data_IF_415598086000
#
_entry.id   IF_415598086000
#
_cell.length_a   1.000
_cell.length_b   1.000
_cell.length_c   1.000
_cell.angle_alpha   90.00
_cell.angle_beta   90.00
_cell.angle_gamma   90.00
#
_symmetry.space_group_name_H-M   'P 1'
#
loop_
_entity.id
_entity.type
_entity.pdbx_description
1 polymer ?
#
# COMPACT_ATOMS: atom_id res chain seq x y z
N UNK A 1 29.79 42.71 -49.71
CA UNK A 1 29.41 41.63 -50.69
C UNK A 1 30.81 40.47 -50.10
N UNK A 2 30.94 40.14 -49.36
CA UNK A 2 32.37 38.73 -48.84
C UNK A 2 31.83 37.50 -49.32
N UNK A 3 32.43 36.60 -50.42
CA UNK A 3 32.21 35.16 -50.68
C UNK A 3 32.64 34.26 -49.94
N UNK A 4 31.53 33.40 -49.41
CA UNK A 4 31.62 32.11 -49.15
C UNK A 4 32.58 31.11 -50.08
N UNK A 5 33.36 30.37 -48.80
CA UNK A 5 33.87 28.84 -49.12
C UNK A 5 34.05 28.09 -48.46
N UNK A 6 33.28 27.29 -48.63
CA UNK A 6 32.46 25.73 -48.54
C UNK A 6 34.52 25.13 -47.76
N UNK A 7 34.39 24.53 -46.64
CA UNK A 7 35.32 23.18 -46.67
C UNK A 7 34.70 22.28 -46.19
N UNK A 8 34.25 20.87 -46.84
CA UNK A 8 33.99 19.63 -46.33
C UNK A 8 35.45 18.68 -45.90
N UNK A 9 34.90 17.84 -44.47
CA UNK A 9 35.74 16.98 -44.43
C UNK A 9 35.34 16.06 -44.16
N UNK A 10 35.45 14.42 -44.64
CA UNK A 10 34.80 13.30 -44.79
C UNK A 10 36.11 12.71 -43.25
N UNK A 11 34.90 11.92 -42.71
CA UNK A 11 35.90 10.91 -41.81
C UNK A 11 34.55 10.08 -41.33
N UNK A 12 34.55 9.05 -42.20
CA UNK A 12 33.65 7.80 -42.12
C UNK A 12 34.65 6.92 -40.97
N UNK A 13 33.30 6.73 -39.79
CA UNK A 13 34.50 5.31 -38.65
C UNK A 13 33.32 3.62 -39.16
N UNK A 14 34.12 2.66 -39.14
CA UNK A 14 33.66 1.73 -39.77
C UNK A 14 33.07 0.82 -38.26
N UNK A 15 32.55 0.48 -39.04
CA UNK A 15 31.28 -1.25 -37.99
C UNK A 15 31.64 -1.95 -38.07
N UNK A 16 32.33 -2.92 -36.95
CA UNK A 16 33.00 -4.14 -36.66
C UNK A 16 31.59 -5.05 -35.87
N UNK A 17 30.83 -5.82 -36.01
CA UNK A 17 29.92 -6.55 -35.73
C UNK A 17 30.61 -7.98 -35.42
N UNK A 18 30.07 -8.55 -34.05
CA UNK A 18 30.80 -9.88 -33.91
C UNK A 18 29.32 -10.54 -33.39
N UNK A 19 29.20 -12.04 -33.98
CA UNK A 19 27.99 -12.59 -33.59
C UNK A 19 28.88 -13.46 -32.85
N UNK A 20 28.10 -14.54 -32.59
CA UNK A 20 28.50 -15.52 -32.17
C UNK A 20 27.27 -16.84 -32.14
N UNK A 21 28.09 -17.65 -33.10
CA UNK A 21 26.98 -18.70 -33.52
C UNK A 21 26.99 -20.06 -32.29
N UNK A 22 26.08 -20.37 -31.55
CA UNK A 22 26.09 -21.57 -30.33
C UNK A 22 25.01 -22.52 -31.32
N UNK A 23 25.24 -23.81 -31.11
CA UNK A 23 25.02 -25.03 -32.05
C UNK A 23 24.03 -25.91 -31.00
N UNK A 24 22.84 -26.60 -31.66
CA UNK A 24 21.78 -27.42 -31.21
C UNK A 24 22.90 -28.58 -31.01
N UNK A 25 22.23 -28.76 -29.72
CA UNK A 25 22.43 -30.44 -29.73
C UNK A 25 20.80 -30.83 -28.35
N UNK A 26 20.67 -31.77 -29.22
CA UNK A 26 19.44 -32.51 -28.85
C UNK A 26 19.78 -34.04 -28.16
N UNK A 27 18.96 -34.11 -26.66
CA UNK A 27 18.31 -35.76 -26.14
C UNK A 27 17.54 -34.79 -24.77
N UNK A 28 16.22 -35.75 -24.90
CA UNK A 28 15.87 -36.78 -25.33
C UNK A 28 14.94 -37.02 -23.99
N UNK A 29 13.70 -37.79 -24.17
CA UNK A 29 12.65 -37.49 -22.98
C UNK A 29 11.53 -37.28 -22.96
N UNK A 30 10.13 -37.74 -23.42
CA UNK A 30 9.69 -38.95 -23.01
C UNK A 30 7.93 -39.22 -22.93
N UNK A 31 6.89 -38.58 -23.76
CA UNK A 31 5.52 -38.64 -22.99
C UNK A 31 5.44 -40.03 -23.28
N UNK A 32 4.59 -40.59 -22.18
CA UNK A 32 4.38 -42.58 -21.76
C UNK A 32 2.63 -41.42 -21.56
N UNK A 33 1.99 -41.53 -22.28
CA UNK A 33 0.34 -41.67 -22.23
C UNK A 33 0.37 -42.88 -21.51
N UNK A 34 -0.75 -42.95 -20.24
CA UNK A 34 -1.02 -44.26 -19.61
C UNK A 34 -2.47 -43.85 -18.87
N UNK A 35 -3.91 -44.25 -19.79
CA UNK A 35 -5.49 -44.82 -19.95
C UNK A 35 -4.92 -45.60 -18.62
N UNK A 36 -6.13 -45.46 -17.36
CA UNK A 36 -6.73 -46.63 -16.92
C UNK A 36 -6.93 -46.99 -15.57
N UNK A 37 -8.36 -46.67 -14.51
CA UNK A 37 -9.22 -47.37 -14.08
C UNK A 37 -8.51 -47.12 -12.48
N UNK A 38 -8.65 -47.45 -11.31
CA UNK A 38 -10.30 -47.43 -10.62
C UNK A 38 -10.36 -47.80 -9.61
N UNK A 39 -11.80 -47.74 -8.91
CA UNK A 39 -11.82 -48.31 -7.93
C UNK A 39 -11.55 -47.10 -6.55
N UNK A 40 -12.33 -46.43 -5.63
CA UNK A 40 -13.93 -47.08 -5.52
C UNK A 40 -14.55 -46.79 -3.44
N UNK A 41 -15.42 -46.11 -3.54
CA UNK A 41 -15.62 -46.17 -2.54
C UNK A 41 -16.56 -44.70 -1.95
N UNK A 42 -17.91 -45.53 -1.82
CA UNK A 42 -19.45 -44.94 -1.86
C UNK A 42 -19.38 -45.14 -0.20
N UNK A 43 -20.28 -44.35 0.79
CA UNK A 43 -21.03 -44.32 1.56
C UNK A 43 -21.45 -43.21 2.58
N UNK A 44 -22.62 -42.49 2.77
CA UNK A 44 -23.80 -42.52 2.57
C UNK A 44 -24.67 -41.20 3.53
N UNK A 45 -25.73 -40.59 2.71
CA UNK A 45 -26.87 -40.07 3.00
C UNK A 45 -27.03 -39.73 4.56
N UNK A 46 -27.64 -38.47 3.96
CA UNK A 46 -28.02 -37.29 5.16
C UNK A 46 -29.72 -37.61 5.81
N UNK A 47 -30.65 -36.63 6.31
CA UNK A 47 -31.10 -35.85 7.08
C UNK A 47 -32.79 -36.55 7.73
N UNK A 48 -32.54 -36.38 8.80
CA UNK A 48 -34.03 -36.39 9.60
C UNK A 48 -34.57 -35.17 10.44
N UNK A 49 -35.59 -35.30 9.51
CA UNK A 49 -36.55 -33.87 10.26
C UNK A 49 -37.91 -34.65 10.33
N UNK A 50 -38.49 -33.93 12.05
CA UNK A 50 -39.76 -33.65 12.11
C UNK A 50 -39.96 -33.00 13.59
N UNK A 51 -40.80 -32.31 14.28
CA UNK A 51 -42.00 -31.35 13.68
C UNK A 51 -42.56 -30.98 14.86
N UNK A 52 -43.09 -29.26 14.65
CA UNK A 52 -44.29 -28.74 15.95
C UNK A 52 -44.37 -29.22 17.47
N UNK A 53 -44.52 -28.27 18.31
CA UNK A 53 -45.42 -27.03 17.91
C UNK A 53 -45.33 -26.46 19.58
N UNK A 54 -45.86 -25.00 19.39
CA UNK A 54 -46.41 -23.78 20.36
C UNK A 54 -45.72 -23.40 21.95
N UNK A 55 -46.00 -22.15 22.26
CA UNK A 55 -45.85 -21.60 23.51
C UNK A 55 -45.65 -20.49 23.84
N UNK A 56 -46.14 -19.62 23.80
CA UNK A 56 -44.71 -18.34 24.60
C UNK A 56 -44.24 -18.31 25.64
N UNK A 57 -43.30 -17.00 26.04
CA UNK A 57 -42.82 -17.03 27.23
C UNK A 57 -41.70 -15.72 26.60
N UNK A 58 -42.49 -14.57 27.32
CA UNK A 58 -41.56 -13.59 27.07
C UNK A 58 -40.34 -13.13 28.26
N UNK A 59 -38.93 -12.79 28.18
CA UNK A 59 -37.72 -12.80 29.01
C UNK A 59 -36.68 -13.88 29.28
N UNK A 60 -35.43 -13.56 28.95
CA UNK A 60 -34.27 -14.31 29.24
C UNK A 60 -33.51 -13.99 28.27
N UNK A 61 -32.42 -13.14 28.98
CA UNK A 61 -31.30 -13.65 28.32
C UNK A 61 -30.55 -14.47 27.70
N UNK A 62 -30.23 -14.40 26.35
CA UNK A 62 -29.41 -15.48 25.99
C UNK A 62 -28.42 -14.77 25.37
N UNK A 63 -27.40 -15.21 26.21
CA UNK A 63 -25.13 -14.43 25.41
C UNK A 63 -25.08 -14.73 24.34
N UNK A 64 -25.16 -14.21 23.29
CA UNK A 64 -24.40 -14.76 22.13
C UNK A 64 -23.25 -14.21 22.45
N UNK A 65 -22.71 -15.43 22.70
CA UNK A 65 -20.85 -15.59 22.42
C UNK A 65 -20.51 -15.40 21.41
N UNK A 66 -20.48 -14.22 20.49
CA UNK A 66 -19.64 -13.88 19.21
C UNK A 66 -17.89 -14.05 19.33
N UNK A 67 -17.82 -15.20 18.86
CA UNK A 67 -16.63 -16.31 18.76
C UNK A 67 -16.31 -15.71 17.04
N UNK A 68 -15.97 -14.52 17.14
CA UNK A 68 -15.28 -13.93 15.97
C UNK A 68 -14.28 -13.20 15.99
N UNK A 69 -13.14 -12.85 16.04
CA UNK A 69 -11.39 -12.14 16.35
C UNK A 69 -11.93 -10.31 16.30
N UNK A 70 -12.66 -10.30 17.07
CA UNK A 70 -12.58 -8.41 17.13
C UNK A 70 -12.48 -8.92 19.12
N UNK A 71 -11.15 -8.60 18.95
CA UNK A 71 -10.99 -8.53 20.66
C UNK A 71 -10.51 -6.52 20.66
N UNK A 72 -11.15 -6.54 21.91
CA UNK A 72 -10.94 -5.39 22.20
C UNK A 72 -9.37 -5.09 21.89
N UNK A 73 -9.22 -3.77 21.46
CA UNK A 73 -7.58 -3.56 21.25
C UNK A 73 -7.09 -3.54 22.97
N UNK A 74 -5.37 -4.38 22.65
CA UNK A 74 -4.77 -4.62 24.13
C UNK A 74 -5.08 -3.15 24.97
N UNK A 75 -5.64 -3.20 26.05
CA UNK A 75 -5.11 -1.63 26.98
C UNK A 75 -4.09 -1.02 26.54
N UNK A 76 -3.73 0.24 26.25
CA UNK A 76 -3.03 1.20 26.26
C UNK A 76 -1.69 0.71 27.39
N UNK A 77 -0.69 0.52 26.98
CA UNK A 77 0.51 -0.04 27.74
C UNK A 77 1.01 1.46 28.77
N UNK A 78 0.00 2.33 28.83
CA UNK A 78 0.40 3.57 29.96
C UNK A 78 1.05 4.67 28.77
N UNK A 79 1.21 4.21 27.59
CA UNK A 79 1.65 5.65 26.53
C UNK A 79 1.12 6.79 26.98
N UNK A 80 2.26 7.45 27.19
CA UNK A 80 2.29 9.02 27.63
C UNK A 80 2.34 9.71 26.84
N UNK A 81 1.47 10.98 27.09
CA UNK A 81 1.70 12.21 25.59
C UNK A 81 3.30 12.69 26.69
N UNK A 82 3.89 13.13 25.77
CA UNK A 82 5.30 14.30 26.02
C UNK A 82 5.29 15.33 25.15
N UNK A 83 5.15 16.47 26.15
CA UNK A 83 5.39 17.68 25.69
C UNK A 83 6.49 18.82 25.46
N UNK A 84 6.47 19.21 24.24
CA UNK A 84 7.68 19.81 24.44
C UNK A 84 7.51 21.65 25.12
N UNK A 85 8.61 22.53 25.55
CA UNK A 85 8.14 23.68 26.69
C UNK A 85 7.29 24.65 25.98
N UNK A 86 7.18 24.86 24.57
CA UNK A 86 6.35 25.65 23.56
C UNK A 86 4.68 24.80 23.78
N UNK A 87 4.64 23.81 24.35
CA UNK A 87 3.53 23.22 24.64
C UNK A 87 2.89 21.99 23.54
N UNK A 88 3.84 21.98 22.46
CA UNK A 88 3.33 20.99 21.94
C UNK A 88 3.73 19.24 22.26
N UNK A 89 2.21 18.77 22.42
CA UNK A 89 2.02 17.70 22.75
C UNK A 89 2.25 16.02 21.79
N UNK A 90 3.21 15.21 21.37
CA UNK A 90 3.56 14.38 20.76
C UNK A 90 2.88 12.96 21.37
N UNK A 91 1.85 12.26 21.26
CA UNK A 91 1.74 11.19 21.44
C UNK A 91 1.92 9.88 21.00
N UNK A 92 2.18 9.91 19.33
CA UNK A 92 3.23 8.65 19.03
C UNK A 92 4.26 9.05 18.22
N UNK A 93 5.65 8.65 18.16
CA UNK A 93 6.55 8.53 16.84
C UNK A 93 6.53 8.01 15.86
N UNK A 94 6.40 8.38 14.56
CA UNK A 94 6.58 7.79 13.07
C UNK A 94 8.12 8.09 12.48
N UNK A 95 8.39 6.94 12.09
CA UNK A 95 9.63 7.06 11.18
C UNK A 95 9.13 6.81 9.77
N UNK A 96 9.09 7.56 8.59
CA UNK A 96 8.68 7.48 7.95
C UNK A 96 10.59 7.13 6.71
N UNK A 97 10.33 5.70 6.17
CA UNK A 97 11.86 5.52 5.55
C UNK A 97 11.83 5.20 4.19
N UNK A 98 12.94 5.76 3.65
CA UNK A 98 12.60 5.47 1.69
C UNK A 98 11.98 6.93 1.37
N UNK A 99 12.32 7.03 0.09
CA UNK A 99 12.55 8.35 -0.68
C UNK A 99 10.62 8.54 -0.78
N UNK A 100 10.71 9.96 -0.75
CA UNK A 100 9.22 10.64 -0.96
C UNK A 100 8.89 10.29 -2.74
N UNK A 101 7.47 9.81 -3.34
CA UNK A 101 7.11 9.36 -4.62
C UNK A 101 7.42 10.80 -5.31
N UNK A 102 7.68 10.83 -6.32
CA UNK A 102 7.70 12.03 -7.22
C UNK A 102 7.16 11.93 -8.88
N UNK A 103 5.91 10.78 -8.51
CA UNK A 103 5.37 10.39 -10.10
C UNK A 103 3.83 11.54 -9.69
N UNK A 104 3.27 11.99 -8.91
CA UNK A 104 1.91 12.65 -8.65
C UNK A 104 2.30 13.66 -9.97
N UNK A 105 0.75 13.93 -10.15
CA UNK A 105 0.27 15.22 -11.33
C UNK A 105 0.96 16.39 -11.47
N UNK A 106 1.11 16.51 -10.16
CA UNK A 106 2.38 18.29 -9.74
C UNK A 106 3.48 18.20 -10.36
N UNK A 107 4.52 19.14 -10.64
CA UNK A 107 5.59 19.40 -10.88
C UNK A 107 6.36 19.41 -9.20
N UNK A 108 5.72 19.67 -8.23
CA UNK A 108 5.32 19.56 -6.42
C UNK A 108 4.44 18.40 -5.76
N UNK A 109 4.70 17.63 -7.04
CA UNK A 109 3.66 16.48 -5.78
C UNK A 109 4.85 15.55 -4.99
N UNK A 110 4.57 15.72 -3.73
CA UNK A 110 5.74 14.90 -3.05
C UNK A 110 4.66 13.77 -1.49
N UNK A 111 5.26 13.40 -0.76
CA UNK A 111 4.34 12.55 0.20
C UNK A 111 4.52 13.41 1.67
N UNK A 112 4.80 14.93 1.66
CA UNK A 112 5.14 16.30 2.22
C UNK A 112 3.75 16.67 2.40
N UNK A 113 2.96 16.26 2.19
CA UNK A 113 0.94 16.44 2.15
C UNK A 113 0.65 15.22 3.46
N UNK A 114 1.02 14.15 3.22
CA UNK A 114 0.90 13.27 4.84
C UNK A 114 1.65 13.73 5.82
N UNK A 115 2.91 13.87 6.01
CA UNK A 115 3.73 14.24 7.05
C UNK A 115 3.12 15.63 7.29
N UNK A 116 2.68 17.03 6.63
CA UNK A 116 1.84 18.36 7.30
C UNK A 116 0.49 17.64 7.92
N UNK A 117 0.20 17.17 7.26
CA UNK A 117 -1.57 16.25 7.65
C UNK A 117 -1.46 15.69 8.98
N UNK A 118 -0.35 14.94 9.33
CA UNK A 118 -0.21 14.27 11.02
C UNK A 118 0.10 15.60 11.61
N UNK A 119 1.09 16.10 11.13
CA UNK A 119 1.72 17.27 12.51
C UNK A 119 0.64 18.26 12.57
N UNK A 120 -0.73 18.27 11.41
CA UNK A 120 -1.04 19.70 12.13
C UNK A 120 -2.45 18.71 12.72
N UNK A 121 -2.77 18.08 11.78
CA UNK A 121 -4.07 16.97 12.65
C UNK A 121 -4.21 16.21 13.56
N UNK A 122 -2.81 15.20 14.07
CA UNK A 122 -2.56 14.52 14.55
C UNK A 122 -1.58 14.63 16.32
N UNK A 123 -1.83 13.81 16.89
CA UNK A 123 -0.75 14.23 18.09
C UNK A 123 0.42 13.05 17.54
N UNK A 124 0.96 12.81 16.50
CA UNK A 124 1.82 12.09 15.82
C UNK A 124 2.89 13.25 15.76
N UNK A 125 4.10 12.88 16.13
CA UNK A 125 4.93 13.32 15.08
C UNK A 125 6.05 12.44 13.96
N UNK A 126 6.52 13.20 12.64
CA UNK A 126 7.18 12.23 11.43
C UNK A 126 8.41 12.96 11.59
N UNK A 127 9.22 12.18 11.57
CA UNK A 127 10.74 12.12 11.26
C UNK A 127 10.87 11.20 9.88
N UNK A 128 11.46 11.82 8.96
CA UNK A 128 11.68 11.71 7.28
C UNK A 128 12.83 11.24 7.09
N UNK A 129 13.05 9.94 6.77
CA UNK A 129 14.60 9.15 6.11
C UNK A 129 14.38 9.16 4.61
N UNK A 130 14.49 10.32 3.95
CA UNK A 130 14.27 9.88 2.35
C UNK A 130 15.56 10.20 1.62
N UNK A 131 16.78 10.46 1.85
CA UNK A 131 17.73 10.53 1.17
C UNK A 131 18.79 9.53 1.85
N UNK A 132 18.39 8.85 3.10
CA UNK A 132 19.92 8.23 3.07
C UNK A 132 19.05 7.06 3.96
N UNK A 133 19.98 5.68 3.60
CA UNK A 133 19.09 4.95 4.52
C UNK A 133 19.67 4.76 6.14
N UNK A 134 18.69 4.64 7.14
CA UNK A 134 18.76 3.99 8.49
C UNK A 134 19.40 2.74 8.44
N UNK A 135 20.37 2.92 9.45
CA UNK A 135 20.52 1.69 10.21
C UNK A 135 19.34 1.29 10.94
N UNK A 136 18.56 0.06 10.42
CA UNK A 136 17.55 -0.56 11.98
C UNK A 136 17.99 -0.88 13.00
N UNK A 137 18.76 -0.70 14.00
CA UNK A 137 19.32 -0.74 15.60
C UNK A 137 18.45 -0.82 16.02
N UNK A 138 18.27 -2.16 17.31
CA UNK A 138 17.36 -1.16 18.57
C UNK A 138 17.31 -0.08 19.38
N UNK A 139 18.41 0.74 19.58
CA UNK A 139 18.08 2.08 19.75
C UNK A 139 17.38 2.85 18.64
N UNK A 140 17.70 2.56 17.53
CA UNK A 140 16.78 3.47 16.67
C UNK A 140 15.68 3.18 16.79
N UNK A 141 15.07 1.94 17.08
CA UNK A 141 13.45 1.48 16.33
C UNK A 141 13.18 1.90 18.06
N UNK A 142 13.45 1.64 19.12
CA UNK A 142 12.63 2.18 20.24
C UNK A 142 12.82 3.75 20.44
N UNK A 143 12.80 4.58 19.32
CA UNK A 143 12.27 6.02 19.08
C UNK A 143 11.33 5.88 18.79
N UNK A 144 10.71 4.88 18.14
CA UNK A 144 9.54 5.39 17.69
C UNK A 144 8.30 4.46 17.34
N UNK A 145 7.08 4.19 17.32
CA UNK A 145 5.86 4.05 17.60
C UNK A 145 5.59 2.72 16.38
N UNK A 146 5.50 3.76 15.19
CA UNK A 146 5.39 3.24 13.99
C UNK A 146 6.51 3.73 13.04
N UNK A 147 6.88 2.79 12.01
CA UNK A 147 7.86 2.81 10.81
C UNK A 147 6.51 2.24 9.59
N UNK A 148 6.70 3.24 8.94
CA UNK A 148 6.07 3.52 7.75
C UNK A 148 7.10 3.30 6.41
N UNK A 149 7.16 2.36 5.94
CA UNK A 149 7.89 2.12 4.66
C UNK A 149 7.22 2.38 3.61
N UNK A 150 8.29 3.00 2.86
CA UNK A 150 8.41 3.47 1.32
C UNK A 150 9.23 3.55 0.22
N UNK A 151 9.30 3.13 -0.75
CA UNK A 151 10.40 3.37 -2.07
C UNK A 151 11.80 3.35 -1.52
N UNK A 152 12.35 2.50 -1.10
CA UNK A 152 13.75 2.10 -0.53
C UNK A 152 14.62 1.42 -1.06
N UNK A 153 15.08 2.98 -1.74
CA UNK A 153 15.90 2.52 -3.39
C UNK A 153 17.16 3.79 -3.46
N UNK A 154 18.44 3.86 -4.09
CA UNK A 154 19.07 4.51 -4.03
C UNK A 154 19.17 6.31 -4.62
N UNK A 155 18.27 5.97 -5.38
CA UNK A 155 18.45 7.46 -6.28
C UNK A 155 16.93 8.14 -5.80
N UNK A 156 15.66 7.14 -5.59
CA UNK A 156 14.31 8.04 -5.88
C UNK A 156 13.85 8.78 -6.59
N UNK A 157 14.25 8.75 -7.71
CA UNK A 157 13.86 9.55 -9.03
C UNK A 157 12.95 9.45 -9.70
N UNK A 158 12.44 10.41 -10.62
CA UNK A 158 11.35 9.48 -11.93
C UNK A 158 12.17 9.22 -13.14
N UNK A 159 11.71 7.54 -12.94
CA UNK A 159 12.30 6.60 -13.94
C UNK A 159 13.57 6.09 -13.78
N UNK A 160 14.59 6.80 -12.80
CA UNK A 160 15.23 6.12 -12.15
C UNK A 160 15.57 5.55 -10.58
N UNK A 161 15.13 4.09 -10.22
CA UNK A 161 15.38 3.89 -8.69
C UNK A 161 16.56 3.85 -8.22
N UNK A 162 17.74 3.57 -9.03
CA UNK A 162 18.70 3.27 -8.73
C UNK A 162 19.12 1.77 -7.93
N UNK A 163 19.34 1.47 -7.45
CA UNK A 163 19.87 0.22 -6.45
C UNK A 163 18.56 0.02 -5.37
N UNK A 164 17.96 -1.04 -4.78
CA UNK A 164 17.31 -1.19 -3.66
C UNK A 164 18.23 -1.23 -2.72
N UNK A 165 17.85 -0.70 -1.75
CA UNK A 165 18.44 -0.58 -0.35
C UNK A 165 18.96 -1.89 0.30
N UNK A 166 19.94 -2.05 0.58
CA UNK A 166 20.48 -3.33 1.37
C UNK A 166 20.06 -3.40 2.87
N UNK A 167 19.16 -4.54 3.53
CA UNK A 167 19.52 -4.58 5.34
C UNK A 167 20.13 -5.83 5.59
N UNK A 168 20.67 -5.87 6.39
CA UNK A 168 21.45 -6.74 6.70
C UNK A 168 20.73 -8.16 7.71
N UNK A 169 21.15 -9.21 7.58
CA UNK A 169 19.87 -10.30 8.79
C UNK A 169 19.94 -9.43 10.40
N UNK A 170 21.10 -9.04 10.67
CA UNK A 170 20.29 -8.39 11.84
C UNK A 170 19.85 -6.96 11.89
N UNK A 171 19.91 -6.51 11.15
CA UNK A 171 18.79 -5.36 10.82
C UNK A 171 17.12 -6.12 10.95
N UNK A 172 16.89 -6.84 10.12
CA UNK A 172 15.41 -7.84 9.86
C UNK A 172 15.58 -8.08 11.24
N UNK A 173 16.42 -8.51 11.54
CA UNK A 173 16.05 -9.43 13.24
C UNK A 173 15.72 -8.23 14.31
N UNK A 174 16.24 -7.16 13.95
CA UNK A 174 16.24 -6.09 15.22
C UNK A 174 14.90 -5.32 14.66
N UNK A 175 14.43 -5.55 13.19
CA UNK A 175 13.25 -4.90 13.11
C UNK A 175 11.59 -6.11 13.55
N UNK A 176 11.70 -7.15 13.49
CA UNK A 176 11.46 -8.37 13.76
C UNK A 176 11.17 -8.48 15.12
N UNK A 177 11.92 -8.14 16.22
CA UNK A 177 12.13 -8.36 17.56
C UNK A 177 11.33 -6.83 18.04
N UNK A 178 11.56 -5.56 17.33
CA UNK A 178 11.06 -4.41 17.89
C UNK A 178 9.14 -4.40 17.60
N UNK A 179 8.93 -5.05 17.00
CA UNK A 179 7.28 -5.68 15.81
C UNK A 179 7.04 -6.33 16.87
N UNK A 180 7.57 -7.29 17.52
CA UNK A 180 7.34 -8.55 18.10
C UNK A 180 6.99 -8.16 19.61
N UNK A 181 7.89 -6.59 19.84
CA UNK A 181 7.79 -6.19 21.02
C UNK A 181 6.23 -5.39 21.46
N UNK A 182 5.87 -4.35 20.31
CA UNK A 182 4.79 -4.06 20.49
C UNK A 182 4.73 -2.57 19.27
N UNK A 183 6.00 -2.58 18.20
CA UNK A 183 5.96 -1.90 17.21
C UNK A 183 4.75 -2.00 16.41
N UNK A 184 4.54 -0.82 15.42
CA UNK A 184 3.89 -0.56 14.45
C UNK A 184 4.35 -0.99 12.83
N UNK A 185 4.13 -1.58 12.27
CA UNK A 185 5.16 -1.54 10.82
C UNK A 185 3.91 -1.16 9.57
N UNK A 186 3.64 -0.22 8.62
CA UNK A 186 3.44 -0.01 7.89
C UNK A 186 3.98 0.20 6.07
N UNK A 187 3.75 -1.20 5.18
CA UNK A 187 4.35 -0.61 4.36
C UNK A 187 3.81 -0.47 3.00
N UNK A 188 3.98 0.46 2.10
CA UNK A 188 3.63 0.65 0.98
C UNK A 188 4.41 -0.21 -0.30
N UNK A 189 3.84 -0.26 -1.87
CA UNK A 189 4.29 -0.31 -2.53
C UNK A 189 3.96 0.25 -3.55
N UNK A 190 4.10 0.21 -5.18
CA UNK A 190 3.55 0.77 -6.53
C UNK A 190 4.48 1.61 -6.93
N UNK A 191 5.55 2.12 -5.94
CA UNK A 191 6.61 3.56 -6.91
C UNK A 191 7.09 2.58 -8.19
N UNK A 192 7.68 3.45 -9.09
CA UNK A 192 8.16 3.17 -10.54
C UNK A 192 7.31 2.23 -11.24
N UNK A 193 5.70 2.65 -10.67
CA UNK A 193 4.96 1.76 -11.75
C UNK A 193 4.55 2.75 -13.10
N UNK A 194 4.77 1.64 -14.45
CA UNK A 194 4.01 2.23 -15.35
C UNK A 194 3.27 1.66 -16.25
N UNK A 195 2.57 1.92 -17.51
CA UNK A 195 2.24 1.13 -18.71
C UNK A 195 2.69 0.40 -19.31
N UNK A 196 4.17 -0.23 -18.71
CA UNK A 196 5.18 -1.24 -19.20
C UNK A 196 5.07 -2.35 -17.90
N UNK A 197 4.69 -1.92 -16.79
CA UNK A 197 4.89 -2.64 -15.36
C UNK A 197 5.46 -1.75 -14.23
N UNK A 198 6.16 -2.66 -13.10
CA UNK A 198 6.85 -2.15 -12.32
C UNK A 198 8.38 -2.62 -11.92
N UNK A 199 8.99 -1.97 -11.60
CA UNK A 199 10.33 -2.37 -11.15
C UNK A 199 10.38 -3.05 -10.17
N UNK A 200 10.81 -4.41 -10.10
CA UNK A 200 11.62 -4.87 -8.82
C UNK A 200 11.78 -4.42 -7.57
N UNK A 201 12.49 -3.16 -8.36
CA UNK A 201 13.45 -2.53 -6.60
C UNK A 201 12.65 -1.95 -6.25
N UNK A 202 11.48 -1.12 -6.49
CA UNK A 202 10.45 -0.82 -5.60
C UNK A 202 9.93 -1.71 -4.49
N UNK A 203 9.70 -2.61 -4.43
CA UNK A 203 9.57 -4.32 -3.66
C UNK A 203 10.46 -4.91 -2.50
N UNK A 204 11.60 -4.95 -3.24
CA UNK A 204 12.89 -5.75 -2.80
C UNK A 204 13.53 -5.46 -1.42
N UNK A 205 13.32 -4.25 -0.96
CA UNK A 205 13.75 -3.77 0.23
C UNK A 205 12.90 -4.00 1.17
N UNK A 206 11.67 -3.69 0.60
CA UNK A 206 9.99 -3.95 1.98
C UNK A 206 9.55 -5.12 1.90
N UNK A 207 10.22 -5.72 0.55
CA UNK A 207 9.94 -7.81 1.25
C UNK A 207 10.71 -8.14 1.81
N UNK A 208 11.82 -7.57 2.04
CA UNK A 208 13.01 -8.17 2.66
C UNK A 208 12.78 -7.94 4.15
N UNK A 209 12.45 -6.87 4.38
CA UNK A 209 12.27 -6.52 5.45
C UNK A 209 10.12 -6.99 6.44
N UNK A 210 9.76 -7.40 5.35
CA UNK A 210 8.41 -8.33 5.51
C UNK A 210 8.96 -10.20 6.26
N UNK A 211 10.04 -10.12 5.47
CA UNK A 211 10.57 -11.54 5.73
C UNK A 211 10.57 -12.34 6.64
N UNK A 212 10.01 -11.69 8.10
CA UNK A 212 9.42 -12.50 9.14
C UNK A 212 8.26 -12.97 9.47
N UNK A 213 7.62 -12.18 8.02
CA UNK A 213 6.33 -12.18 8.10
C UNK A 213 5.69 -13.60 6.56
N UNK A 214 4.53 -13.44 6.16
CA UNK A 214 4.01 -14.03 5.16
C UNK A 214 3.31 -13.05 4.19
N UNK A 215 3.42 -11.44 4.26
CA UNK A 215 2.89 -10.62 3.78
C UNK A 215 4.31 -10.28 2.74
N UNK A 216 4.01 -10.55 1.27
CA UNK A 216 4.57 -10.37 0.25
C UNK A 216 3.72 -9.51 -0.82
N UNK A 217 4.81 -8.62 -1.33
CA UNK A 217 3.90 -8.04 -2.29
C UNK A 217 4.45 -8.46 -3.88
N UNK A 218 3.80 -9.01 -4.55
CA UNK A 218 4.07 -9.51 -5.67
C UNK A 218 4.69 -8.61 -7.06
N UNK A 219 5.60 -8.48 -7.95
CA UNK A 219 6.25 -8.24 -8.79
C UNK A 219 5.23 -7.49 -10.36
N UNK A 220 4.02 -7.58 -9.73
CA UNK A 220 2.68 -7.35 -11.06
C UNK A 220 2.93 -5.54 -10.73
N UNK A 221 1.92 -5.71 -12.01
CA UNK A 221 1.22 -4.14 -11.69
C UNK A 221 -0.03 -4.14 -12.20
N UNK A 222 -0.98 -3.92 -11.09
CA UNK A 222 -2.19 -3.89 -11.34
C UNK A 222 -2.80 -2.65 -11.51
N UNK A 223 -4.48 -2.35 -11.88
CA UNK A 223 -4.96 -1.56 -11.88
C UNK A 223 -4.38 0.00 -12.62
N UNK A 224 -3.35 -0.72 -13.85
CA UNK A 224 -3.22 0.33 -14.80
C UNK A 224 -4.29 1.19 -15.46
N UNK A 225 -4.34 2.96 -14.92
CA UNK A 225 -5.06 3.13 -15.59
C UNK A 225 -5.46 3.64 -17.24
N UNK A 226 -4.20 3.53 -17.74
CA UNK A 226 -3.87 3.70 -19.09
C UNK A 226 -4.16 2.27 -19.56
N UNK A 227 -4.40 1.52 -19.00
CA UNK A 227 -5.14 -0.16 -19.63
C UNK A 227 -6.76 -0.24 -19.82
N UNK A 228 -6.96 0.76 -18.82
CA UNK A 228 -8.64 1.37 -18.98
C UNK A 228 -9.09 2.53 -19.87
N UNK A 229 -8.19 2.61 -21.73
CA UNK A 229 -8.59 3.82 -21.97
C UNK A 229 -8.98 4.94 -21.42
N UNK A 230 -8.50 5.83 -20.30
CA UNK A 230 -8.95 7.10 -19.47
C UNK A 230 -8.24 7.33 -20.07
N UNK A 231 -9.12 8.29 -20.81
CA UNK A 231 -8.95 10.07 -21.61
C UNK A 231 -8.30 10.79 -20.40
N UNK A 232 -8.11 10.78 -19.06
CA UNK A 232 -7.60 12.01 -18.15
C UNK A 232 -7.53 11.38 -17.06
N UNK A 233 -6.26 10.50 -17.06
CA UNK A 233 -5.75 10.00 -16.15
C UNK A 233 -4.87 11.19 -14.79
N UNK A 234 -4.90 12.32 -15.43
CA UNK A 234 -4.17 13.00 -14.65
C UNK A 234 -5.33 13.85 -13.73
N UNK A 235 -6.82 13.56 -13.59
CA UNK A 235 -7.69 14.12 -13.10
C UNK A 235 -8.13 13.30 -11.91
N UNK A 236 -8.80 13.33 -10.86
CA UNK A 236 -9.77 12.15 -10.07
C UNK A 236 -9.62 10.76 -10.56
N UNK A 237 -10.14 10.87 -11.37
CA UNK A 237 -9.74 9.54 -13.17
C UNK A 237 -8.46 8.97 -13.17
N UNK A 238 -7.73 9.29 -13.04
CA UNK A 238 -6.25 9.27 -12.76
C UNK A 238 -6.15 7.91 -11.75
N UNK A 239 -6.22 7.77 -10.46
CA UNK A 239 -6.70 6.88 -9.64
C UNK A 239 -7.77 6.03 -10.11
N UNK A 240 -7.40 4.08 -9.97
CA UNK A 240 -8.91 3.88 -9.88
C UNK A 240 -9.10 3.43 -8.92
N UNK A 241 -10.58 3.52 -8.21
CA UNK A 241 -11.14 3.63 -7.06
C UNK A 241 -11.14 2.08 -6.53
N UNK A 242 -10.23 2.00 -5.32
CA UNK A 242 -10.88 0.80 -4.52
C UNK A 242 -12.21 0.84 -4.09
N UNK A 243 -12.92 0.33 -4.23
CA UNK A 243 -14.37 0.09 -3.71
C UNK A 243 -15.01 1.20 -3.71
N UNK A 244 -16.27 0.99 -3.61
CA UNK A 244 -17.08 2.07 -3.86
C UNK A 244 -18.57 2.28 -4.95
N UNK A 245 -19.14 2.80 -5.15
CA UNK A 245 -20.16 2.79 -6.14
C UNK A 245 -19.43 3.57 -7.45
N UNK A 246 -18.61 4.34 -7.14
CA UNK A 246 -17.89 5.18 -8.21
C UNK A 246 -17.66 4.04 -9.63
N UNK A 247 -18.09 4.85 -10.57
CA UNK A 247 -17.78 3.92 -12.26
C UNK A 247 -16.11 3.73 -12.09
N UNK A 248 -16.39 2.09 -12.56
CA UNK A 248 -14.89 1.79 -12.44
C UNK A 248 -14.28 1.20 -11.61
N UNK A 249 -15.07 1.36 -10.51
CA UNK A 249 -14.45 1.14 -8.88
C UNK A 249 -13.93 -0.93 -9.13
N UNK A 250 -12.82 -1.32 -8.63
CA UNK A 250 -13.19 -2.53 -8.33
C UNK A 250 -12.83 -2.75 -6.69
N UNK A 251 -12.76 -4.23 -6.40
CA UNK A 251 -12.35 -4.44 -5.08
C UNK A 251 -13.23 -3.94 -4.35
N UNK A 252 -13.77 -4.44 -2.97
CA UNK A 252 -14.21 -4.26 -2.02
C UNK A 252 -13.46 -4.42 -0.49
N UNK A 253 -13.76 -3.37 -0.01
CA UNK A 253 -13.49 -2.77 1.90
C UNK A 253 -14.33 -3.86 2.53
N UNK A 254 -13.37 -4.26 3.71
CA UNK A 254 -14.00 -5.26 4.46
C UNK A 254 -14.16 -4.97 5.76
N UNK A 255 -15.60 -4.14 5.40
CA UNK A 255 -16.14 -3.13 6.85
C UNK A 255 -15.94 -3.46 8.21
N UNK A 256 -15.27 -5.09 8.21
CA UNK A 256 -15.38 -5.63 9.63
C UNK A 256 -13.85 -6.07 10.51
N UNK A 257 -13.11 -5.21 8.94
CA UNK A 257 -11.79 -5.14 10.05
C UNK A 257 -11.27 -3.68 10.27
N UNK A 258 -10.01 -3.37 11.29
CA UNK A 258 -10.05 -2.36 11.49
C UNK A 258 -9.51 -1.69 10.76
N UNK A 259 -8.83 -1.99 9.06
CA UNK A 259 -8.39 -0.89 8.35
C UNK A 259 -9.79 -0.76 7.16
N UNK A 260 -10.63 -1.14 6.75
CA UNK A 260 -11.64 -1.36 5.95
C UNK A 260 -12.86 -0.67 6.62
N UNK A 261 -13.25 -0.89 7.39
CA UNK A 261 -14.18 -0.07 8.45
C UNK A 261 -14.16 1.38 8.32
N UNK A 262 -15.78 1.91 7.33
CA UNK A 262 -16.25 2.76 6.82
C UNK A 262 -15.13 3.74 5.76
N UNK A 263 -14.32 2.92 5.55
CA UNK A 263 -13.76 2.96 3.97
C UNK A 263 -14.44 2.56 2.84
N UNK A 264 -15.21 3.31 2.34
CA UNK A 264 -15.82 2.97 0.92
C UNK A 264 -14.84 2.80 -0.54
N UNK A 265 -13.79 4.27 -0.39
CA UNK A 265 -13.22 4.02 -0.92
C UNK A 265 -11.83 4.75 -1.39
N UNK A 266 -10.71 4.12 -1.57
CA UNK A 266 -9.62 4.95 -2.01
C UNK A 266 -8.85 4.38 -3.23
N UNK A 267 -8.00 5.44 -3.84
CA UNK A 267 -7.59 6.19 -4.68
C UNK A 267 -6.42 4.86 -5.63
N UNK A 268 -6.40 4.14 -5.94
CA UNK A 268 -4.61 3.73 -6.42
C UNK A 268 -4.35 3.84 -7.59
N UNK A 269 -3.41 4.03 -8.07
CA UNK A 269 -2.56 4.04 -9.34
C UNK A 269 -1.39 3.52 -9.74
N UNK A 270 -1.62 2.19 -10.26
CA UNK A 270 -1.11 0.87 -10.55
C UNK A 270 -0.40 0.45 -9.46
N UNK A 271 -1.71 -0.43 -8.60
CA UNK A 271 -1.09 -0.73 -7.43
C UNK A 271 -0.59 -2.04 -7.48
N UNK A 272 0.43 -2.54 -6.48
CA UNK A 272 0.78 -3.94 -6.41
C UNK A 272 0.02 -5.11 -5.49
N UNK A 273 -0.22 -6.47 -6.09
CA UNK A 273 -1.27 -7.58 -5.85
C UNK A 273 -0.44 -7.99 -4.27
N UNK A 274 -1.11 -8.49 -3.32
CA UNK A 274 -0.51 -8.72 -1.98
C UNK A 274 -0.77 -10.00 -1.62
N UNK A 275 0.30 -11.02 -1.79
CA UNK A 275 0.10 -12.09 -1.43
C UNK A 275 0.73 -12.47 0.24
N UNK A 276 -0.33 -13.29 0.55
CA UNK A 276 -0.47 -13.60 2.16
C UNK A 276 -1.24 -14.70 2.34
N UNK A 277 -0.96 -15.67 3.29
CA UNK A 277 -1.80 -16.54 3.94
C UNK A 277 -2.36 -17.16 5.15
N UNK A 278 -1.84 -16.04 5.86
CA UNK A 278 -1.98 -15.88 7.27
C UNK A 278 -2.75 -14.46 7.47
N UNK A 279 -2.11 -13.49 6.47
CA UNK A 279 -3.03 -11.58 7.00
C UNK A 279 -4.28 -12.09 6.59
N UNK A 280 -4.83 -10.92 7.60
CA UNK A 280 -6.35 -10.42 7.38
C UNK A 280 -6.37 -9.96 5.98
N UNK A 281 -7.62 -10.12 5.41
CA UNK A 281 -7.66 -9.44 3.73
C UNK A 281 -8.78 -7.76 4.42
N UNK A 282 -8.46 -6.69 4.21
CA UNK A 282 -8.92 -5.64 4.20
C UNK A 282 -9.19 -5.33 2.74
N UNK A 283 -8.85 -5.27 1.78
CA UNK A 283 -9.69 -4.80 0.10
C UNK A 283 -8.54 -6.04 -0.45
N UNK A 284 -9.96 -6.38 -1.09
CA UNK A 284 -9.66 -7.04 -2.53
C UNK A 284 -10.85 -7.33 -3.59
N UNK A 285 -10.20 -7.32 -4.66
CA UNK A 285 -10.77 -8.17 -6.02
C UNK A 285 -11.43 -9.24 -5.86
N UNK A 286 -11.15 -10.31 -5.19
CA UNK A 286 -11.59 -11.51 -5.23
C UNK A 286 -10.31 -12.46 -5.73
N UNK A 287 -9.62 -11.87 -6.59
CA UNK A 287 -7.86 -12.60 -7.30
C UNK A 287 -6.81 -12.29 -6.21
N UNK A 288 -7.11 -10.78 -6.58
CA UNK A 288 -5.79 -9.48 -5.33
C UNK A 288 -5.92 -9.02 -5.03
N UNK A 289 -5.13 -9.10 -3.40
CA UNK A 289 -5.23 -8.64 -2.61
C UNK A 289 -4.85 -6.70 -2.44
N UNK A 290 -5.50 -5.70 -2.18
CA UNK A 290 -4.47 -4.01 -2.04
C UNK A 290 -4.36 -3.90 -0.73
N UNK A 291 -4.97 -4.54 0.02
CA UNK A 291 -4.68 -4.28 1.53
C UNK A 291 -4.53 -5.22 2.08
N UNK A 292 -3.89 -5.87 3.19
CA UNK A 292 -3.99 -6.63 4.62
C UNK A 292 -3.31 -5.78 5.84
N UNK A 293 -3.70 -6.30 6.93
CA UNK A 293 -3.26 -6.33 8.02
C UNK A 293 -3.09 -7.72 8.46
N UNK A 294 -1.68 -7.55 9.85
CA UNK A 294 -1.67 -8.92 10.30
C UNK A 294 -1.20 -8.47 12.36
N UNK A 295 -1.25 -9.59 13.19
CA UNK A 295 -0.70 -9.14 14.50
C UNK A 295 0.53 -10.01 14.42
N UNK A 296 1.95 -9.28 14.82
CA UNK A 296 2.63 -10.15 15.08
C UNK A 296 3.42 -9.93 16.31
N UNK A 297 3.29 -10.93 16.89
CA UNK A 297 3.89 -10.69 18.40
C UNK A 297 2.77 -9.95 19.35
N UNK A 298 2.93 -8.97 19.56
CA UNK A 298 2.26 -7.44 20.34
C UNK A 298 2.05 -6.63 19.49
N UNK A 299 2.83 -6.68 18.25
CA UNK A 299 2.87 -5.42 17.04
C UNK A 299 1.88 -5.85 16.14
N UNK A 300 2.16 -4.89 14.89
CA UNK A 300 0.98 -4.48 14.41
C UNK A 300 1.49 -4.38 12.51
N UNK A 301 0.98 -5.52 11.74
CA UNK A 301 1.70 -4.97 10.51
C UNK A 301 0.41 -4.85 9.37
N UNK A 302 0.56 -3.65 8.44
CA UNK A 302 -0.64 -3.01 7.43
C UNK A 302 0.62 -3.25 6.72
N UNK A 303 0.26 -3.73 4.94
CA UNK A 303 0.86 -3.71 3.93
C UNK A 303 -0.57 -2.75 2.84
N UNK A 304 -0.27 -1.82 2.69
CA UNK A 304 -1.19 -1.21 1.09
C UNK A 304 -0.48 -1.58 0.06
N UNK A 305 -0.55 -1.88 -1.50
CA UNK A 305 -0.12 -2.16 -2.80
C UNK A 305 -0.31 -1.27 -3.39
N UNK A 306 -0.43 0.21 -2.81
CA UNK A 306 -0.22 1.29 -3.48
C UNK A 306 0.01 2.68 -2.91
N UNK A 307 0.87 3.75 -3.23
CA UNK A 307 1.65 4.55 -2.59
C UNK A 307 0.67 5.88 -2.81
N UNK A 308 -0.14 5.79 -3.39
CA UNK A 308 -0.66 7.48 -4.09
C UNK A 308 -1.42 7.66 -3.08
N UNK A 309 -1.78 7.11 -1.69
CA UNK A 309 -2.25 7.26 -0.34
C UNK A 309 -1.15 8.72 0.11
N UNK A 310 -0.25 8.58 -0.43
CA UNK A 310 0.97 9.89 0.15
C UNK A 310 1.16 10.48 -0.31
N UNK A 311 0.77 10.67 -1.58
CA UNK A 311 0.81 12.12 -2.70
C UNK A 311 -0.46 13.08 -1.88
N UNK A 312 0.06 13.96 -2.99
CA UNK A 312 -0.25 15.57 -1.99
C UNK A 312 -1.24 15.87 -3.19
N UNK A 313 -1.29 15.13 -4.53
CA UNK A 313 -2.80 15.27 -5.52
C UNK A 313 -3.84 14.40 -5.17
N UNK A 314 -3.91 13.50 -3.93
CA UNK A 314 -4.69 13.06 -3.21
C UNK A 314 -5.32 14.07 -2.20
N UNK A 315 -4.54 14.38 -1.61
CA UNK A 315 -4.83 14.85 -0.33
C UNK A 315 -5.17 16.41 -0.58
N UNK A 316 -4.68 17.34 -1.44
CA UNK A 316 -5.57 18.64 -1.99
C UNK A 316 -5.90 18.47 -3.23
N UNK A 317 -6.23 17.41 -3.92
CA UNK A 317 -6.53 17.69 -5.33
C UNK A 317 -5.45 18.12 -6.43
N UNK A 318 -6.14 16.85 -7.82
CA UNK A 318 -5.13 17.30 -8.51
C UNK A 318 -4.84 18.15 -9.54
N UNK A 319 -6.23 18.98 -10.05
CA UNK A 319 -6.54 20.02 -11.16
C UNK A 319 -6.13 20.93 -10.54
N UNK A 320 -5.49 21.82 -9.38
CA UNK A 320 -5.10 23.21 -9.07
C UNK A 320 -3.71 23.30 -9.85
N UNK A 321 -3.28 22.04 -10.43
CA UNK A 321 -1.98 22.56 -10.55
C UNK A 321 -1.48 21.95 -12.37
N UNK A 322 -2.35 20.78 -12.49
CA UNK A 322 -2.61 20.50 -14.04
C UNK A 322 -3.22 21.62 -14.81
N UNK A 323 -4.10 21.99 -14.64
CA UNK A 323 -5.24 22.94 -15.54
C UNK A 323 -6.26 23.58 -14.72
N UNK A 324 -6.51 24.46 -14.42
CA UNK A 324 -7.91 24.97 -13.17
C UNK A 324 -8.90 24.69 -13.93
N UNK A 325 -9.58 24.91 -15.56
CA UNK A 325 -10.01 25.26 -16.16
C UNK A 325 -11.22 23.24 -16.21
N UNK A 326 -10.13 22.36 -16.09
CA UNK A 326 -10.81 21.05 -15.43
C UNK A 326 -11.73 20.76 -14.84
N UNK A 327 -11.99 21.68 -13.82
CA UNK A 327 -13.24 21.61 -12.46
C UNK A 327 -14.34 22.47 -13.15
N UNK A 328 -13.70 23.24 -13.85
CA UNK A 328 -15.35 24.30 -14.88
C UNK A 328 -15.91 23.85 -15.96
N UNK A 329 -15.28 22.49 -16.62
CA UNK A 329 -15.76 21.79 -17.80
C UNK A 329 -16.70 20.94 -17.69
N UNK A 330 -17.61 20.98 -17.86
CA UNK A 330 -18.95 19.92 -17.61
C UNK A 330 -18.59 18.77 -18.39
N UNK A 331 -17.89 18.48 -19.27
CA UNK A 331 -16.87 17.31 -19.90
C UNK A 331 -16.00 16.87 -19.62
N UNK A 332 -15.61 17.55 -18.33
CA UNK A 332 -14.29 17.05 -17.81
C UNK A 332 -14.70 16.07 -16.40
N UNK A 333 -13.99 14.88 -16.21
CA UNK A 333 -14.31 14.36 -15.49
C UNK A 333 -13.91 14.81 -14.10
N UNK A 334 -12.72 15.56 -13.89
CA UNK A 334 -12.70 16.64 -12.85
C UNK A 334 -13.59 17.84 -12.69
N UNK A 335 -15.16 17.48 -13.24
CA UNK A 335 -15.83 18.80 -13.04
C UNK A 335 -15.99 18.53 -11.63
N UNK A 336 -15.99 19.80 -11.29
CA UNK A 336 -16.52 20.12 -10.23
C UNK A 336 -16.12 19.21 -8.36
N UNK A 337 -15.18 18.13 -8.45
CA UNK A 337 -14.72 16.85 -7.76
C UNK A 337 -13.17 16.81 -7.82
N UNK A 338 -12.50 16.73 -6.67
CA UNK A 338 -11.24 17.01 -6.55
C UNK A 338 -11.07 14.72 -6.07
N UNK A 339 -9.27 14.55 -5.93
CA UNK A 339 -9.28 13.24 -5.35
C UNK A 339 -9.67 13.49 -4.06
N UNK A 340 -9.68 14.60 -3.33
CA UNK A 340 -9.23 14.57 -2.32
C UNK A 340 -11.16 15.08 -1.45
N UNK A 341 -12.06 14.91 -2.11
CA UNK A 341 -13.10 14.91 -2.18
C UNK A 341 -14.15 13.26 -2.00
N UNK A 342 -13.48 12.75 -3.25
CA UNK A 342 -13.99 11.45 -3.16
C UNK A 342 -13.18 10.11 -2.98
N UNK A 343 -11.98 10.02 -2.90
CA UNK A 343 -11.48 9.53 -1.88
C UNK A 343 -11.58 9.80 -0.30
N UNK A 344 -11.24 8.49 0.44
CA UNK A 344 -11.66 8.41 1.99
C UNK A 344 -9.96 8.64 2.50
N UNK A 345 -8.88 9.27 1.98
CA UNK A 345 -7.61 9.38 2.13
C UNK A 345 -7.45 9.27 4.17
N UNK A 346 -8.11 10.15 4.59
CA UNK A 346 -8.08 10.80 5.99
C UNK A 346 -8.62 9.73 7.02
N UNK A 347 -9.56 8.62 6.73
CA UNK A 347 -10.32 7.72 7.08
C UNK A 347 -9.09 6.38 6.83
N UNK A 348 -7.82 6.13 5.64
CA UNK A 348 -7.75 5.64 5.43
C UNK A 348 -6.45 4.93 6.27
N UNK A 349 -5.87 6.53 6.43
CA UNK A 349 -4.30 6.89 7.37
C UNK A 349 -4.71 6.50 8.54
N UNK A 350 -6.15 7.48 9.31
CA UNK A 350 -6.43 6.83 10.54
C UNK A 350 -6.73 5.80 11.10
N UNK A 351 -7.61 4.75 10.27
CA UNK A 351 -7.49 3.33 10.69
C UNK A 351 -6.52 2.56 10.34
N UNK A 352 -5.56 2.86 9.19
CA UNK A 352 -4.14 2.45 9.64
C UNK A 352 -2.82 2.27 10.30
N UNK A 353 -2.91 3.36 11.17
CA UNK A 353 -2.19 4.55 11.85
C UNK A 353 -2.34 4.03 13.66
N UNK A 354 -4.19 4.45 13.37
CA UNK A 354 -4.84 3.65 15.00
C UNK A 354 -4.21 1.96 15.05
N UNK A 355 -4.33 1.67 14.09
CA UNK A 355 -4.17 -0.22 13.98
C UNK A 355 -2.50 -0.86 14.32
N UNK A 356 -2.05 -0.08 13.21
CA UNK A 356 -0.31 0.00 13.52
C UNK A 356 -0.02 0.53 14.72
N UNK A 357 -0.06 1.41 15.25
CA UNK A 357 -0.19 2.10 16.81
C UNK A 357 -0.57 1.23 17.73
N UNK A 358 -1.06 0.12 17.55
CA UNK A 358 -2.01 -0.79 18.53
C UNK A 358 -2.47 0.02 19.33
N UNK A 359 -3.66 0.72 19.02
CA UNK A 359 -4.96 1.88 19.47
C UNK A 359 -4.66 2.64 20.41
N UNK A 360 -2.73 3.27 20.85
CA UNK A 360 -2.63 4.22 21.70
C UNK A 360 -3.70 4.68 22.13
N UNK A 361 -3.95 5.00 23.44
CA UNK A 361 -5.05 5.86 23.56
C UNK A 361 -5.37 7.59 23.06
N UNK A 362 -3.69 7.88 24.15
CA UNK A 362 -3.72 9.12 23.76
C UNK A 362 -3.51 9.72 21.82
N UNK A 363 -3.57 8.83 21.01
CA UNK A 363 -3.21 8.96 19.41
C UNK A 363 -4.56 9.87 18.79
N UNK A 364 -4.64 10.99 18.63
CA UNK A 364 -6.02 11.28 17.91
C UNK A 364 -5.33 11.55 16.71
N UNK A 365 -6.43 11.97 15.79
CA UNK A 365 -6.90 12.44 14.79
C UNK A 365 -7.70 13.39 14.71
N UNK A 366 -7.68 15.01 14.64
CA UNK A 366 -8.52 15.65 14.33
C UNK A 366 -8.97 15.98 12.85
N UNK A 367 -9.77 15.48 12.01
CA UNK A 367 -10.17 15.63 10.61
C UNK A 367 -11.40 15.33 10.62
N UNK A 368 -12.72 16.53 9.89
CA UNK A 368 -13.77 16.25 9.84
C UNK A 368 -14.30 14.71 8.86
N UNK A 369 -13.49 14.64 7.95
CA UNK A 369 -13.66 13.92 7.25
C UNK A 369 -13.55 12.32 8.19
N UNK A 370 -13.04 12.26 9.24
CA UNK A 370 -12.91 11.25 10.08
C UNK A 370 -13.97 10.79 10.63
N UNK A 371 -14.79 9.56 10.21
CA UNK A 371 -16.01 8.93 10.68
C UNK A 371 -14.70 8.02 12.61
N UNK A 372 -15.44 8.43 13.58
CA UNK A 372 -14.46 7.67 14.90
C UNK A 372 -15.38 6.55 15.38
#
# INVERSE_FOLDING_TARGET
MARLRFVTRFCAAIAAAWLPVIACSASGGGNGNTTGNGEGGQGASGPGAVSSSSGDDFGGEIGLTSSGPGGEPPADAGHQTTCDDEGNCTCINIASIGHEGVWGPCSSDSTTALQNWLNTQSTAQVDNYNMEKPTLTPEFLAKYDVILLQWMVTKGAQNDDGQPWQFSPDEVKALEDWVNGGGGLIALSGYQCNGQGCTIHDITATNQLLSFTDIQFNADGVLDPARTNCANCNCWGGPVPLGGPLPGSVGTWNQDTPIGKDIQSVGAYIARSIKSTTATVDCTDGTNNFAVHKEVGKGHVVAYGDEWVTYSGQWLGTAACLNSQMYTDPNSPCYERSAAQVFQISQFWYNALKYAASSIECFTIEDPAIIK
#
